data_IF_793880176374
#
_entry.id   IF_793880176374
#
_cell.length_a   1.000
_cell.length_b   1.000
_cell.length_c   1.000
_cell.angle_alpha   90.00
_cell.angle_beta   90.00
_cell.angle_gamma   90.00
#
_symmetry.space_group_name_H-M   'P 1'
#
loop_
_entity.id
_entity.type
_entity.pdbx_description
1 polymer ?
#
# COMPACT_ATOMS: atom_id res chain seq x y z
N UNK A 1 -8.81 0.53 12.87
CA UNK A 1 -8.51 0.86 10.87
C UNK A 1 -9.03 -0.02 10.30
N UNK A 2 -9.56 -1.28 10.40
CA UNK A 2 -9.61 -1.96 9.32
C UNK A 2 -11.38 -1.34 8.21
N UNK A 3 -12.16 -0.93 9.26
CA UNK A 3 -13.53 -0.27 8.74
C UNK A 3 -13.30 0.39 7.55
N UNK A 4 -12.70 1.43 7.94
CA UNK A 4 -11.63 2.51 7.16
C UNK A 4 -11.31 2.16 5.66
N UNK A 5 -10.10 1.18 5.82
CA UNK A 5 -10.08 0.61 4.60
C UNK A 5 -11.08 0.23 3.63
N UNK A 6 -11.60 -0.86 4.19
CA UNK A 6 -13.13 -1.65 3.72
C UNK A 6 -13.83 -0.25 3.15
N UNK A 7 -14.16 1.10 3.87
CA UNK A 7 -14.91 1.93 3.20
C UNK A 7 -14.41 2.51 1.93
N UNK A 8 -12.92 2.57 2.16
CA UNK A 8 -12.06 2.92 0.92
C UNK A 8 -12.36 2.50 -0.20
N UNK A 9 -11.69 0.90 0.23
CA UNK A 9 -11.54 -0.10 -1.09
C UNK A 9 -13.26 -0.16 -1.88
N UNK A 10 -14.27 0.16 -0.83
CA UNK A 10 -15.69 -0.01 -1.48
C UNK A 10 -15.96 1.52 -2.16
N UNK A 11 -16.12 2.21 -1.81
CA UNK A 11 -15.96 3.52 -2.72
C UNK A 11 -15.25 4.11 -3.90
N UNK A 12 -13.87 2.93 -3.79
CA UNK A 12 -12.65 3.22 -5.17
C UNK A 12 -13.57 2.64 -6.41
N UNK A 13 -13.85 1.41 -5.66
CA UNK A 13 -14.97 -0.03 -6.54
C UNK A 13 -16.16 0.68 -7.66
N UNK A 14 -17.09 1.28 -6.56
CA UNK A 14 -18.35 1.98 -7.01
C UNK A 14 -18.09 2.97 -7.80
N UNK A 15 -16.83 3.81 -7.42
CA UNK A 15 -16.49 4.94 -8.17
C UNK A 15 -16.16 4.32 -9.71
N UNK A 16 -15.51 3.39 -9.70
CA UNK A 16 -15.30 2.92 -11.52
C UNK A 16 -16.44 2.14 -11.46
N UNK A 17 -16.94 1.75 -10.74
CA UNK A 17 -18.91 1.07 -11.55
C UNK A 17 -19.50 2.43 -12.17
N UNK A 18 -19.87 3.14 -11.05
CA UNK A 18 -20.31 4.71 -11.92
C UNK A 18 -19.91 5.15 -12.92
N UNK A 19 -18.05 5.02 -13.19
CA UNK A 19 -17.85 5.68 -14.38
C UNK A 19 -17.99 4.67 -15.42
N UNK A 20 -18.22 3.44 -15.31
CA UNK A 20 -18.12 2.14 -16.34
C UNK A 20 -19.78 2.23 -16.57
N UNK A 21 -20.80 2.21 -16.24
CA UNK A 21 -22.20 1.89 -16.00
C UNK A 21 -23.13 3.15 -16.37
N UNK A 22 -22.75 4.60 -16.17
CA UNK A 22 -23.67 5.75 -16.52
C UNK A 22 -23.92 5.73 -17.78
N UNK A 23 -25.16 5.71 -18.49
CA UNK A 23 -25.06 6.44 -19.84
C UNK A 23 -24.88 7.37 -20.19
N UNK A 24 -24.80 8.43 -19.30
CA UNK A 24 -24.42 10.00 -19.36
C UNK A 24 -22.92 10.29 -19.34
N UNK A 25 -22.06 11.18 -20.25
CA UNK A 25 -21.25 11.83 -19.34
C UNK A 25 -20.73 12.13 -18.29
N UNK A 26 -22.11 13.00 -18.29
CA UNK A 26 -21.50 14.40 -17.15
C UNK A 26 -22.46 13.26 -15.72
N UNK A 27 -22.93 12.57 -15.92
CA UNK A 27 -23.15 11.48 -14.40
C UNK A 27 -22.38 10.63 -14.56
N UNK A 28 -21.68 10.18 -15.02
CA UNK A 28 -20.11 9.47 -15.36
C UNK A 28 -19.40 9.96 -14.43
N UNK A 29 -19.37 11.45 -14.67
CA UNK A 29 -17.51 12.35 -13.87
C UNK A 29 -18.27 12.89 -12.49
N UNK A 30 -19.54 13.32 -12.50
CA UNK A 30 -19.72 13.59 -11.19
C UNK A 30 -19.59 12.65 -10.05
N UNK A 31 -20.70 11.28 -10.24
CA UNK A 31 -20.78 10.44 -9.76
C UNK A 31 -19.33 9.53 -9.12
N UNK A 32 -18.97 9.76 -10.25
CA UNK A 32 -17.71 9.19 -10.08
C UNK A 32 -16.15 9.82 -9.28
N UNK A 33 -16.71 11.00 -9.93
CA UNK A 33 -15.75 11.84 -8.58
C UNK A 33 -15.85 11.89 -7.29
N UNK A 34 -17.34 12.11 -6.79
CA UNK A 34 -17.91 12.39 -5.71
C UNK A 34 -17.59 10.90 -4.29
N UNK A 35 -17.68 9.97 -5.45
CA UNK A 35 -17.56 8.76 -5.02
C UNK A 35 -15.94 8.43 -4.85
N UNK A 36 -14.72 8.50 -5.50
CA UNK A 36 -13.92 9.07 -5.45
C UNK A 36 -12.80 9.91 -4.04
N UNK A 37 -13.46 10.94 -4.02
CA UNK A 37 -13.50 11.58 -2.79
C UNK A 37 -13.83 11.54 -1.45
N UNK A 38 -14.97 10.31 -1.84
CA UNK A 38 -15.48 9.78 -0.35
C UNK A 38 -14.06 8.41 -0.07
N UNK A 39 -13.77 7.48 -1.08
CA UNK A 39 -12.73 6.93 -1.13
C UNK A 39 -11.36 7.60 -0.59
N UNK A 40 -10.88 8.80 -1.24
CA UNK A 40 -9.94 9.48 -0.61
C UNK A 40 -9.51 10.23 0.81
N UNK A 41 -10.51 10.38 1.22
CA UNK A 41 -11.22 10.93 2.16
C UNK A 41 -11.20 9.78 3.27
N UNK A 42 -10.78 8.68 2.87
CA UNK A 42 -11.19 7.64 4.10
C UNK A 42 -9.54 6.97 3.82
N UNK A 43 -8.87 6.90 2.59
CA UNK A 43 -7.49 6.21 2.11
C UNK A 43 -7.10 6.57 1.04
N UNK A 44 -5.99 7.15 0.93
CA UNK A 44 -5.62 7.78 -0.10
C UNK A 44 -5.00 6.60 -1.21
N UNK A 45 -4.36 5.50 -1.21
CA UNK A 45 -4.23 5.02 -1.79
C UNK A 45 -5.43 3.79 -2.21
N UNK A 46 -5.97 4.22 -2.45
CA UNK A 46 -7.63 3.73 -3.25
C UNK A 46 -7.97 4.12 -4.13
N UNK A 47 -6.38 5.44 -4.74
CA UNK A 47 -6.93 5.88 -5.62
C UNK A 47 -6.39 4.62 -6.95
N UNK A 48 -5.26 4.01 -6.64
CA UNK A 48 -4.82 2.66 -7.04
C UNK A 48 -6.16 1.52 -7.50
N UNK A 49 -6.92 1.66 -7.04
CA UNK A 49 -7.95 0.63 -7.19
C UNK A 49 -9.00 0.98 -8.03
N UNK A 50 -8.93 2.33 -8.48
CA UNK A 50 -10.19 3.18 -9.38
C UNK A 50 -9.43 3.24 -10.24
N UNK A 51 -8.27 3.41 -10.33
CA UNK A 51 -7.51 3.94 -11.55
C UNK A 51 -7.31 2.06 -12.35
N UNK A 52 -6.53 1.55 -11.76
CA UNK A 52 -6.54 -0.09 -12.05
C UNK A 52 -7.52 -0.70 -12.50
N UNK A 53 -8.64 -0.88 -11.83
CA UNK A 53 -10.39 -0.65 -12.44
C UNK A 53 -10.73 -0.49 -13.81
N UNK A 54 -10.26 0.67 -14.03
CA UNK A 54 -10.79 1.60 -14.61
C UNK A 54 -9.87 1.18 -16.78
N UNK A 55 -8.20 1.16 -15.98
CA UNK A 55 -7.95 0.66 -17.25
C UNK A 55 -8.18 -0.53 -17.72
N UNK A 56 -8.68 -1.78 -16.84
CA UNK A 56 -8.59 -3.29 -16.92
C UNK A 56 -10.07 -3.18 -17.82
N UNK A 57 -10.96 -2.19 -17.40
CA UNK A 57 -12.35 -2.36 -18.23
C UNK A 57 -11.83 -1.67 -19.66
N UNK A 58 -10.80 -0.75 -19.89
CA UNK A 58 -10.07 -0.23 -21.16
C UNK A 58 -9.80 -1.38 -21.93
N UNK A 59 -8.89 -2.16 -21.12
CA UNK A 59 -8.47 -3.00 -21.93
C UNK A 59 -9.43 -4.35 -21.97
N UNK A 60 -10.28 -4.99 -21.71
CA UNK A 60 -11.77 -5.45 -21.31
C UNK A 60 -12.71 -4.93 -22.86
N UNK A 61 -12.41 -3.39 -22.96
CA UNK A 61 -13.29 -2.97 -24.57
C UNK A 61 -12.47 -3.01 -25.74
N UNK A 62 -11.26 -2.80 -25.61
CA UNK A 62 -10.31 -2.99 -26.47
C UNK A 62 -10.28 -4.65 -26.94
N UNK A 63 -10.10 -5.53 -26.42
CA UNK A 63 -9.81 -7.09 -26.63
C UNK A 63 -11.75 -7.30 -27.05
N UNK A 64 -12.66 -6.83 -26.55
CA UNK A 64 -13.49 -7.36 -27.36
C UNK A 64 -14.10 -6.35 -28.59
N UNK A 65 -12.92 -5.54 -28.82
CA UNK A 65 -13.38 -4.75 -30.16
C UNK A 65 -14.25 -4.28 -30.16
N UNK A 66 -14.76 -3.50 -29.48
CA UNK A 66 -15.90 -2.17 -29.32
C UNK A 66 -15.78 -1.28 -29.96
N UNK A 67 -17.19 -1.03 -30.28
CA UNK A 67 -16.97 0.35 -30.99
C UNK A 67 -16.01 1.65 -30.95
N UNK A 68 -15.43 2.63 -31.65
CA UNK A 68 -14.37 3.44 -31.11
C UNK A 68 -14.92 4.25 -30.49
N UNK A 69 -16.14 4.56 -30.91
CA UNK A 69 -16.62 5.93 -29.46
C UNK A 69 -16.73 5.50 -27.93
N UNK A 70 -17.54 3.94 -28.00
CA UNK A 70 -17.12 3.54 -26.57
C UNK A 70 -16.41 3.40 -25.80
N UNK A 71 -15.20 3.44 -26.72
CA UNK A 71 -14.00 3.31 -25.83
C UNK A 71 -13.40 4.93 -25.74
N UNK A 72 -13.65 5.40 -26.84
CA UNK A 72 -13.23 6.57 -26.68
C UNK A 72 -13.80 7.65 -25.02
N UNK A 73 -15.33 7.36 -24.96
CA UNK A 73 -16.04 8.00 -24.05
C UNK A 73 -15.57 7.67 -22.95
N UNK A 74 -15.58 6.59 -22.72
CA UNK A 74 -15.15 5.42 -21.29
C UNK A 74 -13.58 6.51 -21.25
N UNK A 75 -12.28 6.48 -22.15
CA UNK A 75 -11.43 7.03 -21.65
C UNK A 75 -11.80 8.40 -21.33
N UNK A 76 -12.40 9.28 -22.07
CA UNK A 76 -12.72 10.44 -21.47
C UNK A 76 -13.43 10.60 -20.48
N UNK A 77 -14.19 10.00 -19.97
CA UNK A 77 -15.13 9.79 -18.61
C UNK A 77 -14.06 9.41 -17.24
N UNK A 78 -13.11 8.28 -17.27
CA UNK A 78 -12.56 7.70 -16.37
C UNK A 78 -11.14 9.44 -16.23
N UNK A 79 -10.87 9.77 -17.08
CA UNK A 79 -9.73 10.71 -17.20
C UNK A 79 -10.06 11.86 -16.22
N UNK A 80 -11.62 12.48 -16.74
CA UNK A 80 -12.33 13.27 -16.14
C UNK A 80 -12.77 13.29 -15.17
N UNK A 81 -12.99 12.08 -14.99
CA UNK A 81 -13.38 11.80 -13.41
C UNK A 81 -12.67 11.65 -12.34
N UNK A 82 -11.37 11.00 -12.55
CA UNK A 82 -10.34 11.18 -11.77
C UNK A 82 -9.88 12.42 -11.31
N UNK A 83 -9.53 13.03 -12.52
CA UNK A 83 -9.04 14.63 -12.50
C UNK A 83 -9.96 15.41 -11.78
N UNK A 84 -11.45 15.09 -11.80
CA UNK A 84 -12.22 16.21 -11.24
C UNK A 84 -12.33 15.65 -9.96
N UNK A 85 -12.23 14.04 -9.45
CA UNK A 85 -12.04 14.11 -8.07
C UNK A 85 -11.07 14.44 -7.49
N UNK A 86 -9.94 13.78 -7.79
CA UNK A 86 -8.52 14.74 -7.44
C UNK A 86 -8.24 15.98 -7.03
N UNK A 87 -8.70 17.33 -8.19
CA UNK A 87 -9.19 17.99 -7.85
C UNK A 87 -10.18 18.65 -6.44
N UNK A 88 -11.41 17.92 -6.44
CA UNK A 88 -12.66 18.42 -5.41
C UNK A 88 -11.69 17.77 -4.20
N UNK A 89 -11.10 16.86 -3.92
CA UNK A 89 -10.60 16.05 -3.26
C UNK A 89 -9.52 17.42 -2.02
N UNK A 90 -8.51 17.79 -3.38
CA UNK A 90 -7.47 18.59 -3.11
C UNK A 90 -8.21 20.11 -2.53
N UNK A 91 -9.50 20.46 -2.92
CA UNK A 91 -10.05 21.89 -2.50
C UNK A 91 -10.60 21.39 -1.01
N UNK A 92 -11.49 20.44 -0.92
CA UNK A 92 -12.10 20.01 0.25
C UNK A 92 -11.25 19.72 1.43
N UNK A 93 -9.86 18.92 1.40
CA UNK A 93 -8.61 19.18 2.08
C UNK A 93 -8.74 20.42 2.44
N UNK A 94 -7.77 21.38 2.01
CA UNK A 94 -7.38 23.06 1.82
C UNK A 94 -8.36 23.66 2.56
N UNK A 95 -9.89 23.57 2.67
CA UNK A 95 -11.41 24.03 2.94
C UNK A 95 -10.83 23.42 4.67
N UNK A 96 -11.43 22.23 4.60
CA UNK A 96 -11.36 22.21 6.11
C UNK A 96 -10.33 22.02 7.10
N UNK A 97 -8.71 21.87 6.20
CA UNK A 97 -7.38 22.45 6.99
C UNK A 97 -7.95 23.87 7.83
N UNK A 98 -8.29 24.44 6.72
CA UNK A 98 -7.90 25.95 7.45
C UNK A 98 -9.47 26.88 7.76
N UNK A 99 -10.25 26.25 7.81
CA UNK A 99 -11.97 26.23 8.75
C UNK A 99 -11.31 25.59 10.09
N UNK A 100 -11.04 24.51 9.97
CA UNK A 100 -10.37 24.01 11.39
C UNK A 100 -9.07 24.70 12.34
N UNK A 101 -8.27 25.69 11.34
CA UNK A 101 -7.05 26.23 11.68
C UNK A 101 -5.84 25.32 12.26
N UNK A 102 -6.04 24.26 11.22
CA UNK A 102 -5.17 23.01 11.65
C UNK A 102 -3.66 23.35 10.64
N UNK A 103 -2.63 22.64 10.81
CA UNK A 103 -2.08 22.40 10.08
C UNK A 103 -1.67 20.64 9.40
N UNK A 104 -0.96 21.19 8.04
CA UNK A 104 -1.07 19.70 7.50
C UNK A 104 0.20 19.16 7.70
N UNK A 105 -0.01 18.01 8.58
CA UNK A 105 1.34 17.05 8.99
C UNK A 105 2.48 16.85 7.61
N UNK A 106 3.63 17.00 7.22
CA UNK A 106 4.90 17.08 6.53
C UNK A 106 4.75 15.37 6.30
N UNK A 107 4.23 14.61 7.22
CA UNK A 107 4.55 13.41 7.20
C UNK A 107 4.04 12.47 5.65
N UNK A 108 5.31 11.75 5.04
CA UNK A 108 5.54 11.35 3.53
C UNK A 108 5.59 12.31 2.56
N UNK A 109 6.02 13.87 2.91
CA UNK A 109 6.04 14.67 1.83
C UNK A 109 4.91 15.36 1.70
N UNK A 110 3.37 15.25 2.56
CA UNK A 110 1.69 15.69 2.53
C UNK A 110 1.97 16.93 2.23
N UNK A 111 2.48 18.15 3.53
CA UNK A 111 2.37 19.35 3.67
C UNK A 111 2.44 19.81 2.13
N UNK A 112 3.78 19.43 1.33
CA UNK A 112 4.47 20.09 0.49
C UNK A 112 4.13 19.68 -1.18
N UNK A 113 3.17 19.03 -1.15
CA UNK A 113 2.77 18.49 -2.33
C UNK A 113 2.17 19.91 -3.36
N UNK A 114 2.91 20.17 -4.50
CA UNK A 114 2.67 21.20 -5.62
C UNK A 114 2.52 20.56 -6.12
N UNK A 115 2.00 20.95 -7.90
CA UNK A 115 1.54 20.41 -9.43
C UNK A 115 3.09 20.55 -9.80
N UNK A 116 3.63 21.62 -9.55
CA UNK A 116 4.90 21.47 -9.91
C UNK A 116 5.89 20.75 -9.71
N UNK A 117 6.06 20.09 -7.94
CA UNK A 117 6.73 19.25 -7.44
C UNK A 117 6.48 17.79 -8.29
N UNK A 118 5.36 17.94 -8.59
CA UNK A 118 4.78 16.12 -8.81
C UNK A 118 5.14 16.57 -10.36
N UNK A 119 5.23 17.29 -10.92
CA UNK A 119 5.74 17.35 -12.46
C UNK A 119 7.36 16.94 -12.72
N UNK A 120 8.38 18.22 -11.85
CA UNK A 120 9.22 17.85 -11.68
C UNK A 120 9.89 16.31 -11.45
N UNK A 121 8.97 15.79 -10.35
CA UNK A 121 9.69 14.58 -10.21
C UNK A 121 9.01 13.29 -10.98
N UNK A 122 7.92 13.37 -11.42
CA UNK A 122 7.18 12.36 -12.70
C UNK A 122 8.12 11.46 -12.83
N UNK A 123 9.21 11.90 -13.64
CA UNK A 123 10.23 10.41 -13.81
C UNK A 123 10.85 9.47 -13.03
N UNK A 124 11.02 10.19 -11.72
CA UNK A 124 11.52 9.09 -10.96
C UNK A 124 10.63 8.29 -10.40
N UNK A 125 9.23 9.04 -9.88
CA UNK A 125 7.68 8.23 -9.56
C UNK A 125 7.61 7.06 -10.48
N UNK A 126 7.42 7.00 -11.95
CA UNK A 126 7.44 5.95 -12.63
C UNK A 126 8.41 5.17 -12.81
N UNK A 127 9.65 5.89 -12.39
CA UNK A 127 10.67 4.50 -12.26
C UNK A 127 10.75 3.71 -11.21
N UNK A 128 10.24 4.26 -10.04
CA UNK A 128 10.24 4.10 -8.68
C UNK A 128 8.67 2.52 -8.45
N UNK A 129 7.64 3.50 -9.40
CA UNK A 129 6.70 2.86 -9.66
C UNK A 129 6.87 1.51 -10.47
N UNK A 130 7.80 1.55 -11.25
CA UNK A 130 8.01 -0.34 -11.96
C UNK A 130 8.71 -0.78 -11.12
N UNK A 131 10.00 -0.21 -10.34
CA UNK A 131 11.04 -1.42 -8.98
C UNK A 131 9.99 -1.48 -8.30
N UNK A 132 9.01 -0.41 -7.73
CA UNK A 132 7.93 -1.62 -6.43
C UNK A 132 7.51 -2.44 -7.21
N UNK A 133 6.66 -2.72 -8.20
CA UNK A 133 5.54 -3.53 -9.36
C UNK A 133 6.57 -4.57 -9.29
N UNK A 134 7.88 -5.04 -9.36
CA UNK A 134 8.91 -5.39 -9.98
C UNK A 134 9.24 -6.58 -8.25
N UNK A 135 9.48 -5.44 -7.73
CA UNK A 135 9.93 -5.90 -6.09
C UNK A 135 8.09 -6.52 -5.50
N UNK A 136 7.63 -6.09 -5.63
CA UNK A 136 6.22 -6.90 -5.29
C UNK A 136 6.05 -8.43 -5.58
N UNK A 137 6.20 -8.65 -7.06
CA UNK A 137 5.99 -9.67 -7.85
C UNK A 137 6.65 -10.79 -7.59
N UNK A 138 7.86 -10.18 -7.73
CA UNK A 138 9.29 -11.28 -8.50
C UNK A 138 10.21 -10.91 -7.43
N UNK A 139 9.93 -10.41 -6.70
CA UNK A 139 11.04 -9.98 -5.67
C UNK A 139 10.61 -10.86 -4.36
N UNK A 140 10.30 -11.90 -3.87
CA UNK A 140 10.13 -12.48 -2.46
C UNK A 140 10.06 -11.28 -1.70
N UNK A 141 8.82 -10.85 -1.65
CA UNK A 141 8.60 -10.14 -0.65
C UNK A 141 8.15 -10.05 0.89
N UNK A 142 7.83 -10.98 1.33
CA UNK A 142 7.50 -12.13 1.93
C UNK A 142 8.70 -13.25 2.25
N UNK A 143 9.61 -13.25 2.87
CA UNK A 143 11.11 -13.80 2.78
C UNK A 143 10.82 -15.54 2.56
N UNK A 144 9.56 -16.26 2.99
CA UNK A 144 9.40 -17.43 3.48
C UNK A 144 8.23 -17.91 2.05
N UNK A 145 7.51 -17.53 1.43
CA UNK A 145 6.55 -17.86 0.24
C UNK A 145 7.29 -18.20 -1.07
N UNK A 146 7.61 -18.76 -1.59
CA UNK A 146 8.18 -19.13 -2.40
C UNK A 146 7.08 -19.21 -3.79
N UNK A 147 5.97 -19.85 -3.13
CA UNK A 147 4.82 -19.67 -4.08
C UNK A 147 4.22 -18.40 -4.70
N UNK A 148 4.19 -17.21 -3.57
CA UNK A 148 3.85 -15.83 -4.00
C UNK A 148 4.93 -15.98 -5.81
N UNK A 149 6.15 -15.13 -5.82
CA UNK A 149 6.32 -15.10 -6.93
C UNK A 149 6.90 -15.87 -8.10
N UNK A 150 6.67 -16.98 -7.42
CA UNK A 150 6.43 -18.22 -8.80
C UNK A 150 5.15 -18.39 -9.57
N UNK A 151 3.96 -18.36 -8.21
CA UNK A 151 2.44 -18.58 -8.81
C UNK A 151 2.42 -16.92 -9.47
N UNK A 152 2.94 -15.67 -9.29
CA UNK A 152 2.91 -14.23 -9.94
C UNK A 152 3.34 -14.82 -11.60
N UNK A 153 4.71 -14.85 -11.34
CA UNK A 153 5.61 -14.86 -12.98
C UNK A 153 4.44 -16.46 -13.67
N UNK A 154 4.18 -17.01 -13.04
CA UNK A 154 3.53 -18.34 -14.22
C UNK A 154 1.92 -17.57 -14.87
N UNK A 155 1.08 -16.57 -13.24
CA UNK A 155 0.15 -16.36 -13.72
C UNK A 155 0.51 -15.47 -14.66
N UNK A 156 0.85 -14.02 -14.90
CA UNK A 156 1.03 -13.27 -15.99
C UNK A 156 1.76 -13.72 -16.92
N UNK A 157 2.66 -14.69 -17.06
CA UNK A 157 3.07 -15.17 -18.03
C UNK A 157 2.13 -16.01 -19.13
N UNK A 158 0.89 -16.87 -18.50
CA UNK A 158 -0.09 -17.34 -18.93
C UNK A 158 -1.10 -16.10 -19.57
N UNK A 159 -1.33 -15.11 -18.79
CA UNK A 159 -2.17 -14.35 -19.47
C UNK A 159 -1.72 -13.46 -20.39
N UNK A 160 -0.22 -13.02 -20.32
CA UNK A 160 0.80 -12.43 -21.32
C UNK A 160 0.77 -13.58 -22.95
N UNK A 161 0.79 -14.61 -22.76
CA UNK A 161 1.17 -15.41 -23.84
C UNK A 161 -0.46 -16.45 -24.39
N UNK A 162 -1.38 -16.20 -23.30
CA UNK A 162 -2.62 -16.64 -24.05
C UNK A 162 -3.34 -16.10 -24.25
N UNK A 163 -3.86 -15.33 -23.38
CA UNK A 163 -4.82 -13.84 -23.39
C UNK A 163 -4.57 -12.64 -24.30
N UNK A 164 -3.04 -11.87 -24.59
CA UNK A 164 -3.02 -11.08 -25.33
C UNK A 164 -2.46 -11.49 -26.29
N UNK A 165 -1.82 -11.92 -26.38
CA UNK A 165 -1.25 -13.02 -27.99
C UNK A 165 -2.79 -13.38 -28.85
N UNK A 166 -3.34 -13.80 -28.17
CA UNK A 166 -4.64 -14.47 -29.28
C UNK A 166 -5.73 -13.31 -29.74
N UNK A 167 -5.73 -12.37 -28.56
CA UNK A 167 -6.40 -11.03 -29.01
C UNK A 167 -5.27 -9.81 -30.12
N UNK A 168 -4.28 -9.67 -29.67
CA UNK A 168 -3.75 -9.08 -30.40
C UNK A 168 -3.52 -9.63 -31.73
N UNK A 169 -3.55 -10.59 -32.11
CA UNK A 169 -3.43 -11.33 -33.66
C UNK A 169 -4.46 -10.99 -33.67
N UNK A 170 -6.19 -11.45 -33.32
CA UNK A 170 -7.20 -10.52 -33.83
C UNK A 170 -6.96 -9.60 -33.93
N UNK A 171 -6.79 -8.72 -33.65
CA UNK A 171 -6.61 -6.93 -33.73
C UNK A 171 -5.83 -6.70 -34.74
N UNK A 172 -4.56 -7.11 -34.97
CA UNK A 172 -3.71 -7.35 -36.20
C UNK A 172 -4.55 -7.36 -37.57
N UNK A 173 -5.77 -9.11 -37.46
CA UNK A 173 -5.73 -9.22 -38.40
C UNK A 173 -6.77 -8.42 -38.74
N UNK A 174 -7.75 -7.96 -38.15
CA UNK A 174 -8.54 -6.76 -38.85
C UNK A 174 -7.74 -5.18 -39.04
N UNK A 175 -6.55 -5.12 -39.11
CA UNK A 175 -5.86 -4.22 -38.91
C UNK A 175 -6.43 -3.05 -38.38
N UNK A 176 -6.57 -2.83 -36.79
CA UNK A 176 -7.16 -1.87 -36.01
C UNK A 176 -5.57 -1.29 -35.16
N UNK A 177 -4.77 -0.79 -36.12
CA UNK A 177 -3.94 -0.42 -35.29
C UNK A 177 -3.96 0.41 -33.85
N UNK A 178 -4.60 1.43 -34.07
CA UNK A 178 -5.05 2.18 -32.88
C UNK A 178 -5.51 1.05 -31.74
N UNK A 179 -6.58 0.46 -31.87
CA UNK A 179 -6.65 -0.47 -30.86
C UNK A 179 -5.71 -1.38 -29.98
N UNK A 180 -4.36 -1.73 -31.11
CA UNK A 180 -3.23 -2.20 -30.97
C UNK A 180 -2.35 -0.95 -29.86
N UNK A 181 -2.23 0.20 -30.54
CA UNK A 181 -1.56 0.82 -30.06
C UNK A 181 -1.89 1.03 -28.40
N UNK A 182 -3.52 1.45 -28.20
CA UNK A 182 -3.69 1.98 -27.42
C UNK A 182 -3.94 0.38 -25.74
N UNK A 183 -3.92 -0.71 -26.72
CA UNK A 183 -3.58 -1.82 -25.68
C UNK A 183 -2.32 -1.78 -24.95
N UNK A 184 -1.20 -1.47 -26.09
CA UNK A 184 0.05 -1.74 -25.61
C UNK A 184 0.39 -0.34 -24.76
N UNK A 185 -0.15 0.74 -24.95
CA UNK A 185 0.06 1.81 -23.97
C UNK A 185 -0.58 1.68 -22.71
N UNK A 186 -1.64 0.92 -22.93
CA UNK A 186 -2.87 0.40 -21.19
C UNK A 186 -2.16 -0.90 -20.71
N UNK A 187 -1.23 -1.89 -21.66
CA UNK A 187 -0.48 -2.58 -20.87
C UNK A 187 0.86 -1.82 -19.96
N UNK A 188 1.49 -0.74 -21.04
CA UNK A 188 2.96 -0.37 -20.39
C UNK A 188 2.29 0.58 -19.04
N UNK A 189 1.27 1.08 -18.78
CA UNK A 189 0.87 1.92 -17.64
C UNK A 189 0.39 0.90 -16.75
N UNK A 190 0.06 -0.16 -16.56
CA UNK A 190 -0.69 -1.46 -16.37
C UNK A 190 0.21 -1.32 -14.68
N UNK A 191 1.47 -1.28 -14.72
CA UNK A 191 2.20 -1.41 -13.29
C UNK A 191 2.22 0.08 -12.20
N UNK A 192 2.01 1.45 -13.72
CA UNK A 192 1.79 2.71 -13.16
C UNK A 192 0.57 2.58 -11.92
N UNK A 193 -0.85 2.13 -12.95
CA UNK A 193 -2.01 2.66 -12.19
C UNK A 193 -1.91 1.28 -11.01
N UNK A 194 -1.61 0.01 -10.82
CA UNK A 194 -1.18 -0.49 -9.49
C UNK A 194 -0.88 0.12 -8.13
N UNK A 195 -0.50 1.31 -8.61
CA UNK A 195 0.78 2.21 -7.49
C UNK A 195 0.16 3.79 -8.07
N UNK A 196 -0.93 4.42 -8.35
CA UNK A 196 -0.94 5.86 -9.04
C UNK A 196 -0.64 6.51 -8.00
N UNK A 197 -1.38 6.51 -6.64
CA UNK A 197 -0.55 7.43 -5.45
C UNK A 197 1.08 7.56 -5.95
N UNK A 198 1.99 7.10 -5.89
CA UNK A 198 3.75 6.96 -5.59
C UNK A 198 3.58 8.28 -6.75
N UNK A 199 3.30 8.46 -7.90
CA UNK A 199 2.95 9.50 -8.85
C UNK A 199 2.90 11.24 -8.08
N UNK A 200 2.19 11.38 -6.73
CA UNK A 200 1.82 12.17 -6.14
C UNK A 200 2.47 12.21 -5.28
N UNK A 201 2.85 11.51 -4.26
CA UNK A 201 3.35 11.38 -3.51
C UNK A 201 5.06 10.79 -3.18
N UNK A 202 6.04 11.51 -3.61
CA UNK A 202 7.15 11.50 -4.48
C UNK A 202 8.05 11.15 -3.31
N UNK A 203 7.99 11.47 -2.04
CA UNK A 203 8.85 11.25 -0.85
C UNK A 203 7.85 10.00 -0.05
N UNK A 204 7.30 9.76 -0.14
CA UNK A 204 6.44 8.09 0.50
C UNK A 204 7.14 6.91 0.74
N UNK A 205 7.62 6.60 1.96
CA UNK A 205 8.03 5.49 2.13
C UNK A 205 6.86 4.55 2.18
N UNK A 206 6.63 3.62 1.15
CA UNK A 206 6.08 2.65 0.79
C UNK A 206 5.43 1.63 1.37
N UNK A 207 4.55 1.24 1.73
CA UNK A 207 3.77 0.58 3.39
C UNK A 207 2.69 -0.31 2.90
N UNK A 208 3.35 -2.28 3.14
CA UNK A 208 2.57 -2.67 2.65
C UNK A 208 0.95 -2.53 2.21
N UNK A 209 0.80 -1.83 3.36
CA UNK A 209 -1.01 -1.65 3.16
C UNK A 209 -1.26 -0.30 2.26
N UNK A 210 -0.43 0.46 1.34
CA UNK A 210 -0.44 0.21 0.21
C UNK A 210 -0.61 -0.11 -0.74
N UNK A 211 -0.66 -1.68 -0.74
CA UNK A 211 -0.17 -2.58 -1.89
C UNK A 211 -1.71 -2.91 -2.43
N UNK A 212 -2.92 -2.31 -2.02
CA UNK A 212 -4.10 -2.80 -2.24
C UNK A 212 -3.87 -2.95 -3.85
N UNK A 213 -3.99 -1.79 -4.71
CA UNK A 213 -3.92 -1.96 -6.31
C UNK A 213 -2.83 -3.03 -6.75
N UNK A 214 -1.88 -3.38 -6.64
CA UNK A 214 -0.61 -4.60 -6.66
C UNK A 214 -1.77 -6.00 -6.03
N UNK A 215 -2.55 -6.26 -5.28
CA UNK A 215 -3.53 -7.29 -5.30
C UNK A 215 -4.36 -7.21 -6.10
N UNK A 216 -5.49 -6.02 -6.65
CA UNK A 216 -6.36 -6.32 -7.50
C UNK A 216 -5.39 -6.91 -8.96
N UNK A 217 -4.29 -6.72 -9.00
CA UNK A 217 -3.63 -7.11 -9.98
C UNK A 217 -3.74 -8.93 -10.42
N UNK A 218 -3.84 -9.85 -9.56
CA UNK A 218 -4.59 -11.32 -9.79
C UNK A 218 -5.68 -11.67 -10.42
N UNK A 219 -6.42 -10.77 -10.03
CA UNK A 219 -8.36 -10.67 -10.30
C UNK A 219 -8.02 -9.60 -11.96
N UNK A 220 -7.13 -8.87 -12.32
CA UNK A 220 -6.78 -8.52 -13.59
C UNK A 220 -6.19 -9.66 -14.30
N UNK A 221 -5.50 -10.37 -13.82
CA UNK A 221 -4.67 -11.03 -14.87
C UNK A 221 -5.88 -12.23 -15.35
N UNK A 222 -6.62 -13.07 -14.46
CA UNK A 222 -7.71 -14.02 -14.55
C UNK A 222 -8.94 -13.13 -15.77
N UNK A 223 -9.09 -12.08 -14.90
CA UNK A 223 -9.96 -11.48 -16.16
C UNK A 223 -9.37 -11.51 -17.63
N UNK A 224 -8.06 -11.09 -18.05
CA UNK A 224 -7.55 -11.30 -18.92
C UNK A 224 -7.32 -12.54 -19.96
N UNK A 225 -7.52 -13.77 -18.99
CA UNK A 225 -7.49 -14.90 -19.63
C UNK A 225 -9.30 -15.77 -19.60
N UNK A 226 -10.29 -14.81 -18.80
CA UNK A 226 -11.17 -15.55 -19.10
C UNK A 226 -12.12 -14.54 -20.66
N UNK A 227 -11.65 -13.61 -20.94
CA UNK A 227 -12.53 -13.21 -22.16
C UNK A 227 -11.83 -13.54 -23.69
N UNK A 228 -10.60 -14.73 -23.52
CA UNK A 228 -10.25 -15.72 -25.14
C UNK A 228 -10.86 -16.59 -24.88
N UNK A 229 -11.72 -16.30 -26.30
CA UNK A 229 -12.78 -17.68 -26.57
C UNK A 229 -12.52 -17.89 -27.69
N UNK A 230 -12.14 -19.36 -28.17
CA UNK A 230 -11.96 -19.12 -29.23
C UNK A 230 -12.70 -20.76 -29.86
N UNK A 231 -13.27 -20.73 -30.90
CA UNK A 231 -14.60 -21.61 -31.79
C UNK A 231 -13.10 -22.71 -32.29
N UNK A 232 -12.19 -22.52 -32.37
CA UNK A 232 -11.16 -23.93 -32.57
C UNK A 232 -10.79 -24.98 -31.48
N UNK A 233 -11.87 -26.33 -31.86
CA UNK A 233 -11.37 -27.22 -30.28
C UNK A 233 -10.11 -27.56 -29.99
N UNK A 234 -8.88 -27.77 -30.27
CA UNK A 234 -7.43 -27.77 -30.15
C UNK A 234 -7.38 -26.80 -29.17
N UNK A 235 -7.63 -25.83 -29.93
CA UNK A 235 -6.92 -24.25 -28.84
C UNK A 235 -8.02 -24.04 -27.76
N UNK A 236 -9.02 -24.24 -27.70
CA UNK A 236 -10.24 -24.44 -26.52
C UNK A 236 -9.47 -25.60 -25.73
N UNK A 237 -9.11 -26.32 -26.04
CA UNK A 237 -9.09 -27.07 -24.87
C UNK A 237 -7.69 -26.97 -24.10
N UNK A 238 -6.85 -26.16 -25.04
CA UNK A 238 -5.48 -25.49 -24.34
C UNK A 238 -6.02 -24.20 -23.19
N UNK A 239 -6.70 -23.39 -24.13
CA UNK A 239 -7.21 -22.52 -23.25
C UNK A 239 -8.12 -22.83 -22.03
N UNK A 240 -8.71 -23.93 -22.07
CA UNK A 240 -8.76 -24.34 -20.54
C UNK A 240 -8.75 -25.15 -19.70
N UNK A 241 -7.09 -25.43 -20.28
CA UNK A 241 -6.29 -25.80 -19.33
C UNK A 241 -5.64 -24.18 -18.73
N UNK A 242 -5.07 -24.14 -19.17
CA UNK A 242 -4.36 -22.46 -18.87
C UNK A 242 -5.51 -21.74 -18.13
N UNK A 243 -6.62 -21.74 -18.22
CA UNK A 243 -8.01 -21.02 -17.29
C UNK A 243 -7.85 -22.06 -16.10
N UNK A 244 -7.92 -23.23 -16.09
CA UNK A 244 -7.86 -23.89 -14.38
C UNK A 244 -6.75 -24.19 -13.78
N UNK A 245 -5.62 -23.74 -14.73
CA UNK A 245 -4.02 -23.57 -13.90
C UNK A 245 -3.71 -22.24 -13.70
N UNK A 246 -4.24 -21.34 -14.17
CA UNK A 246 -4.49 -19.97 -13.60
C UNK A 246 -5.50 -19.95 -12.38
N UNK A 247 -6.49 -20.77 -12.16
CA UNK A 247 -7.23 -20.08 -11.16
C UNK A 247 -6.43 -21.07 -9.85
N UNK A 248 -5.63 -22.21 -10.39
CA UNK A 248 -5.11 -23.10 -9.00
C UNK A 248 -4.13 -22.26 -8.28
N UNK A 249 -3.26 -21.20 -9.48
CA UNK A 249 -2.43 -20.56 -9.15
C UNK A 249 -2.66 -19.89 -8.36
N UNK A 250 -3.83 -18.74 -8.79
CA UNK A 250 -3.92 -18.08 -8.11
C UNK A 250 -4.54 -18.13 -6.59
N UNK A 251 -4.98 -19.35 -6.28
CA UNK A 251 -5.35 -20.13 -4.89
C UNK A 251 -4.24 -20.55 -4.44
N UNK A 252 -3.25 -20.95 -4.50
CA UNK A 252 -1.54 -21.14 -4.14
C UNK A 252 -1.77 -19.49 -4.07
N UNK A 253 -1.28 -18.78 -4.37
CA UNK A 253 -0.56 -17.41 -4.06
C UNK A 253 -1.63 -16.53 -3.38
N UNK A 254 -2.99 -16.70 -3.10
CA UNK A 254 -4.01 -16.67 -1.95
C UNK A 254 -3.65 -17.20 -0.59
N UNK A 255 -3.39 -18.49 -0.95
CA UNK A 255 -3.17 -19.47 0.45
C UNK A 255 -1.73 -19.10 1.18
N UNK A 256 -0.62 -18.71 -0.11
CA UNK A 256 0.17 -17.72 0.32
C UNK A 256 0.53 -17.02 1.10
N UNK A 257 -0.36 -16.08 0.71
CA UNK A 257 -0.50 -14.55 1.58
C UNK A 257 -0.63 -14.51 2.75
N UNK A 258 -2.48 -15.83 2.86
CA UNK A 258 -2.56 -16.28 4.56
C UNK A 258 -1.60 -16.69 5.05
N UNK A 259 -0.93 -17.69 4.24
CA UNK A 259 0.24 -18.32 5.05
C UNK A 259 1.29 -17.34 5.76
N UNK A 260 1.67 -16.09 5.14
CA UNK A 260 2.30 -15.34 5.27
C UNK A 260 1.82 -14.22 6.74
N UNK A 261 0.21 -13.82 6.47
CA UNK A 261 -0.23 -12.78 6.89
C UNK A 261 -0.09 -14.09 8.75
N UNK A 262 -0.60 -14.88 8.29
CA UNK A 262 -0.70 -15.82 10.24
C UNK A 262 0.83 -15.78 10.81
N UNK A 263 2.02 -15.91 9.78
CA UNK A 263 3.36 -15.47 10.54
C UNK A 263 2.95 -13.98 10.96
N UNK A 264 2.83 -13.34 10.73
CA UNK A 264 2.58 -11.58 10.70
C UNK A 264 2.23 -11.68 12.01
N UNK A 265 0.81 -12.41 11.91
CA UNK A 265 0.14 -12.21 13.57
C UNK A 265 0.57 -12.56 14.21
N UNK A 266 1.08 -14.35 14.17
CA UNK A 266 1.99 -14.61 15.14
C UNK A 266 3.29 -13.71 15.85
N UNK A 267 4.07 -13.37 14.89
CA UNK A 267 5.25 -12.04 15.51
C UNK A 267 4.67 -10.91 16.20
N UNK A 268 3.40 -10.66 15.62
CA UNK A 268 3.06 -9.19 16.23
C UNK A 268 2.36 -9.72 17.61
N UNK A 269 2.10 -10.52 17.95
CA UNK A 269 1.42 -10.90 19.21
C UNK A 269 2.48 -11.10 20.49
N UNK A 270 3.45 -12.35 20.13
CA UNK A 270 4.70 -12.58 20.61
C UNK A 270 5.61 -10.88 20.98
N UNK A 271 5.91 -10.34 19.66
CA UNK A 271 6.73 -9.16 19.73
C UNK A 271 5.60 -7.98 20.82
N UNK A 272 4.46 -8.03 21.19
CA UNK A 272 3.03 -7.75 22.22
C UNK A 272 3.90 -7.79 23.45
N UNK A 273 3.90 -9.50 23.91
CA UNK A 273 3.71 -9.96 25.26
C UNK A 273 5.33 -9.30 25.49
N UNK A 274 6.73 -9.53 24.35
CA UNK A 274 7.55 -9.27 25.06
C UNK A 274 7.98 -7.69 24.79
N UNK A 275 7.40 -6.92 24.37
CA UNK A 275 7.43 -5.20 24.67
C UNK A 275 6.99 -5.17 25.95
N UNK A 276 5.79 -5.41 25.97
CA UNK A 276 5.01 -5.46 27.81
C UNK A 276 6.05 -5.71 29.08
N UNK A 277 6.59 -6.99 28.54
CA UNK A 277 7.41 -7.38 29.36
C UNK A 277 8.97 -6.52 30.04
N UNK A 278 9.49 -6.09 28.89
CA UNK A 278 10.55 -4.80 28.38
C UNK A 278 9.75 -3.75 29.41
N UNK A 279 8.68 -3.01 29.25
CA UNK A 279 8.47 -2.17 29.20
C UNK A 279 8.11 -2.10 30.63
N UNK A 280 7.76 -3.17 30.96
CA UNK A 280 7.36 -3.18 32.75
C UNK A 280 9.04 -3.29 33.29
N UNK A 281 9.56 -4.35 33.29
CA UNK A 281 11.23 -4.16 33.48
C UNK A 281 11.66 -2.70 33.90
N UNK A 282 11.06 -1.94 32.91
CA UNK A 282 11.47 -0.38 32.24
C UNK A 282 11.36 0.33 33.51
N UNK A 283 9.91 0.37 33.47
CA UNK A 283 9.21 0.70 34.53
C UNK A 283 9.64 0.81 36.23
N UNK A 284 9.69 -0.79 36.37
CA UNK A 284 10.39 -1.17 37.87
C UNK A 284 11.47 -0.44 38.27
N UNK A 285 12.71 -0.42 37.31
CA UNK A 285 13.72 0.14 37.12
C UNK A 285 13.67 1.78 37.18
N UNK A 286 12.68 2.51 36.70
CA UNK A 286 12.71 4.08 36.94
C UNK A 286 12.19 3.68 38.37
N UNK A 287 10.98 3.40 39.21
CA UNK A 287 10.41 3.85 40.08
C UNK A 287 11.48 3.45 41.05
N UNK A 288 12.23 2.43 40.96
CA UNK A 288 13.47 1.88 41.59
C UNK A 288 14.73 2.94 41.88
N UNK A 289 14.62 3.85 41.33
CA UNK A 289 15.76 4.41 40.79
C UNK A 289 16.10 5.70 41.11
N UNK A 290 14.72 5.93 42.51
CA UNK A 290 14.74 6.74 43.52
C UNK A 290 14.55 8.56 42.68
N UNK A 291 14.23 8.41 41.19
CA UNK A 291 14.04 9.54 40.22
C UNK A 291 12.23 9.50 40.27
N UNK A 292 11.92 9.12 40.56
CA UNK A 292 10.59 9.28 40.45
C UNK A 292 9.96 9.32 42.34
N UNK A 293 9.22 10.34 41.85
CA UNK A 293 8.11 10.83 43.33
C UNK A 293 6.92 10.64 42.67
N UNK A 294 5.65 10.19 43.28
CA UNK A 294 4.31 10.20 43.09
C UNK A 294 3.96 11.86 42.61
N UNK A 295 5.01 12.18 43.33
CA UNK A 295 4.61 14.08 43.17
C UNK A 295 5.49 14.92 42.11
N UNK A 296 6.77 14.48 41.41
CA UNK A 296 7.52 14.93 40.89
C UNK A 296 8.26 14.25 39.71
N UNK A 297 7.10 14.21 38.65
CA UNK A 297 7.20 12.94 37.77
C UNK A 297 8.34 13.93 36.63
N UNK A 298 9.59 13.54 36.71
CA UNK A 298 10.68 14.00 35.69
C UNK A 298 10.65 13.33 34.10
N UNK A 299 10.05 14.43 32.84
CA UNK A 299 10.02 14.08 31.78
C UNK A 299 10.75 12.99 31.67
N UNK A 300 10.57 11.58 30.88
CA UNK A 300 11.36 10.29 30.44
C UNK A 300 11.57 10.50 28.69
N UNK A 301 12.88 10.74 28.83
CA UNK A 301 13.39 10.25 26.86
C UNK A 301 13.36 9.15 26.83
N UNK A 302 12.86 8.27 25.94
CA UNK A 302 13.46 6.69 25.27
C UNK A 302 14.61 7.52 24.07
N UNK A 303 15.40 6.77 24.07
CA UNK A 303 16.45 6.77 23.09
C UNK A 303 16.52 5.57 22.45
N UNK A 304 16.69 5.61 21.34
CA UNK A 304 17.12 3.77 20.48
C UNK A 304 15.87 2.90 20.27
N UNK A 305 15.59 1.96 20.23
CA UNK A 305 14.22 1.13 19.12
C UNK A 305 14.84 -0.62 19.72
N UNK A 306 13.75 -0.98 20.38
CA UNK A 306 13.74 -2.26 20.71
C UNK A 306 14.48 -3.15 19.31
N UNK A 307 15.73 -3.89 19.45
CA UNK A 307 15.76 -4.80 18.40
C UNK A 307 15.72 -6.32 18.49
N UNK A 308 15.69 -6.27 17.43
CA UNK A 308 15.17 -8.57 17.32
C UNK A 308 16.51 -8.74 17.34
N UNK A 309 17.42 -8.46 17.86
CA UNK A 309 18.86 -8.71 18.48
C UNK A 309 19.18 -8.63 19.92
N UNK A 310 18.21 -7.74 20.94
CA UNK A 310 17.70 -7.53 21.85
C UNK A 310 17.70 -9.30 22.53
N UNK A 311 18.11 -9.18 23.87
CA UNK A 311 18.11 -10.58 24.78
C UNK A 311 15.98 -10.92 24.95
N UNK A 312 15.52 -9.54 24.75
CA UNK A 312 14.55 -10.06 25.18
C UNK A 312 13.36 -10.39 24.12
N UNK A 313 13.63 -10.47 22.83
CA UNK A 313 13.07 -10.88 21.88
C UNK A 313 13.72 -12.18 21.37
N UNK A 314 13.20 -13.30 21.23
CA UNK A 314 13.23 -14.65 20.78
C UNK A 314 13.34 -14.64 19.09
N UNK A 315 14.49 -14.83 19.08
CA UNK A 315 15.30 -14.56 17.16
C UNK A 315 14.61 -15.59 16.40
N UNK A 316 14.01 -16.86 16.73
CA UNK A 316 13.03 -17.44 15.73
C UNK A 316 12.10 -17.03 15.34
N UNK A 317 11.37 -16.18 15.91
CA UNK A 317 9.69 -15.65 15.74
C UNK A 317 10.20 -14.56 14.33
N UNK A 318 11.02 -14.09 14.10
CA UNK A 318 11.58 -12.68 13.75
C UNK A 318 12.17 -12.95 12.66
N UNK A 319 12.38 -14.85 12.25
CA UNK A 319 13.50 -14.57 10.89
C UNK A 319 12.48 -15.06 9.64
N UNK A 320 11.14 -15.11 9.90
CA UNK A 320 9.86 -15.34 8.81
C UNK A 320 8.85 -14.31 9.10
N UNK A 321 9.03 -13.24 9.86
CA UNK A 321 8.06 -12.13 9.81
C UNK A 321 8.29 -10.77 9.10
N UNK A 322 7.55 -10.30 8.47
CA UNK A 322 8.11 -9.01 8.08
C UNK A 322 8.50 -7.93 9.07
N UNK A 323 9.37 -7.06 8.53
CA UNK A 323 9.51 -5.93 9.62
C UNK A 323 9.17 -5.26 10.57
N UNK A 324 7.86 -5.48 10.17
CA UNK A 324 6.66 -4.49 10.74
C UNK A 324 5.78 -5.49 11.32
N UNK A 325 5.76 -6.32 11.51
CA UNK A 325 5.30 -7.24 12.12
C UNK A 325 6.25 -7.83 13.88
N UNK A 326 7.50 -8.06 13.40
CA UNK A 326 8.62 -7.85 14.37
C UNK A 326 8.37 -7.22 15.64
N UNK A 327 8.53 -5.59 14.78
CA UNK A 327 8.59 -4.34 15.57
C UNK A 327 7.91 -3.33 15.50
N UNK A 328 6.51 -3.84 14.84
CA UNK A 328 5.73 -2.46 14.61
C UNK A 328 6.12 -1.66 14.24
N UNK A 329 5.58 -0.18 14.23
CA UNK A 329 6.63 1.03 13.84
C UNK A 329 7.59 1.72 14.35
N UNK A 330 8.31 0.73 15.67
CA UNK A 330 9.62 1.02 16.03
C UNK A 330 10.73 0.83 14.91
N UNK A 331 10.41 0.22 14.39
CA UNK A 331 11.33 0.14 12.49
C UNK A 331 11.48 1.44 11.97
N UNK A 332 10.67 1.95 11.64
CA UNK A 332 10.01 3.22 10.51
C UNK A 332 11.49 4.02 10.73
N UNK A 333 11.62 4.73 11.95
CA UNK A 333 12.69 5.96 12.17
C UNK A 333 12.18 6.14 13.60
N UNK A 334 13.23 7.05 14.19
CA UNK A 334 13.29 7.22 15.48
C UNK A 334 12.20 8.25 15.95
N UNK A 335 11.61 8.85 15.22
CA UNK A 335 10.17 9.71 15.52
C UNK A 335 9.56 8.25 15.51
N UNK A 336 9.00 7.63 14.74
CA UNK A 336 7.88 6.36 15.38
C UNK A 336 8.25 5.52 16.05
N UNK A 337 9.30 5.43 16.44
CA UNK A 337 10.18 4.58 17.60
C UNK A 337 9.55 5.44 19.18
N UNK A 338 9.48 6.75 18.99
CA UNK A 338 9.54 7.72 20.16
C UNK A 338 8.26 7.70 20.28
N UNK A 339 7.05 8.19 19.15
CA UNK A 339 5.64 7.61 19.38
C UNK A 339 5.04 6.55 19.81
N UNK A 340 5.80 5.29 19.51
CA UNK A 340 5.55 3.32 19.96
C UNK A 340 5.85 3.49 21.33
N UNK A 341 6.96 3.97 22.25
CA UNK A 341 7.19 3.96 23.26
C UNK A 341 6.40 4.81 24.15
N UNK A 342 5.76 5.94 23.84
CA UNK A 342 4.62 7.12 24.23
C UNK A 342 3.34 6.19 24.31
N UNK A 343 3.21 5.38 23.20
CA UNK A 343 2.16 4.20 22.89
C UNK A 343 2.13 3.32 24.05
N UNK A 344 2.91 2.54 23.84
CA UNK A 344 3.61 1.25 24.92
C UNK A 344 3.11 1.84 27.04
N UNK A 345 3.91 2.85 26.76
CA UNK A 345 3.45 3.29 28.40
C UNK A 345 2.23 3.71 28.74
N UNK A 346 1.14 4.31 27.36
CA UNK A 346 0.17 5.13 27.84
C UNK A 346 -0.79 3.69 27.82
N UNK A 347 -0.34 2.60 27.36
CA UNK A 347 -1.84 1.18 26.58
C UNK A 347 -1.70 0.36 26.89
N UNK A 348 -0.06 -0.11 27.03
CA UNK A 348 0.23 -1.76 27.90
C UNK A 348 0.46 -1.78 29.29
N UNK A 349 1.49 -0.80 29.48
CA UNK A 349 2.23 -0.41 31.13
C UNK A 349 1.07 0.49 32.18
N UNK A 350 1.15 -0.32 33.36
CA UNK A 350 0.09 0.68 34.03
C UNK A 350 1.24 1.81 34.56
N UNK A 351 2.11 1.88 34.29
CA UNK A 351 2.79 3.21 34.83
C UNK A 351 2.67 4.35 33.64
N UNK A 352 2.13 5.86 34.85
CA UNK A 352 2.14 6.50 33.79
C UNK A 352 3.72 7.32 33.83
N UNK A 353 4.38 7.50 32.91
CA UNK A 353 5.20 7.95 32.45
C UNK A 353 4.87 9.79 31.77
N UNK A 354 5.62 10.74 32.47
CA UNK A 354 5.81 11.95 31.85
C UNK A 354 6.99 12.07 30.62
N UNK A 355 6.34 12.13 29.32
CA UNK A 355 7.28 12.43 28.28
C UNK A 355 7.65 13.30 27.56
N UNK A 356 8.74 13.37 27.46
CA UNK A 356 9.89 14.30 26.82
C UNK A 356 8.48 15.26 25.99
N UNK A 357 8.63 16.92 25.56
CA UNK A 357 8.12 17.25 24.69
C UNK A 357 8.54 17.17 23.53
N UNK A 358 8.45 18.13 22.54
CA UNK A 358 8.97 17.90 20.94
C UNK A 358 10.55 18.55 20.94
N UNK A 359 10.16 19.97 21.83
CA UNK A 359 11.78 20.66 21.86
C UNK A 359 12.43 19.96 22.91
N UNK A 360 12.42 19.90 24.47
CA UNK A 360 13.00 18.87 24.98
C UNK A 360 13.65 17.72 24.25
N UNK A 361 12.88 16.96 23.06
CA UNK A 361 13.60 15.67 22.83
C UNK A 361 14.46 16.23 21.40
N UNK A 362 14.28 17.57 20.82
CA UNK A 362 15.10 17.53 20.03
C UNK A 362 16.34 18.29 20.64
N UNK A 363 16.71 19.05 21.71
CA UNK A 363 17.71 19.51 22.37
C UNK A 363 18.49 18.28 23.35
N UNK A 364 17.87 17.43 23.40
CA UNK A 364 18.58 16.25 23.99
C UNK A 364 18.73 15.45 23.09
N UNK A 365 18.11 14.72 22.32
CA UNK A 365 19.06 14.41 20.80
C UNK A 365 19.81 14.69 19.94
N UNK A 366 20.37 16.15 20.13
CA UNK A 366 21.28 16.51 19.42
C UNK A 366 22.35 16.34 20.16
N UNK A 367 22.66 15.85 21.57
CA UNK A 367 23.61 15.47 22.48
C UNK A 367 24.67 14.39 22.08
N UNK A 368 26.17 14.79 21.39
CA UNK A 368 26.45 13.34 21.29
C UNK A 368 26.49 12.62 22.42
N UNK A 369 26.63 12.71 23.53
CA UNK A 369 26.71 11.66 24.70
C UNK A 369 25.55 10.45 24.45
N UNK A 370 24.17 10.82 23.93
CA UNK A 370 23.27 10.17 23.60
C UNK A 370 23.83 8.15 22.39
N UNK A 371 25.10 9.21 21.66
CA UNK A 371 25.57 7.98 20.70
C UNK A 371 26.91 7.10 21.47
N UNK A 372 26.97 7.38 22.40
CA UNK A 372 27.49 6.64 23.47
C UNK A 372 26.53 5.40 24.81
N UNK A 373 25.63 5.88 24.71
CA UNK A 373 24.64 5.31 25.53
C UNK A 373 24.87 3.64 25.28
N UNK A 374 25.11 2.77 26.62
CA UNK A 374 25.29 1.23 26.84
C UNK A 374 23.56 0.59 25.92
N UNK A 375 23.78 0.05 25.56
CA UNK A 375 22.17 -1.06 25.63
C UNK A 375 21.60 -1.24 26.76
N UNK A 376 20.55 -0.90 26.78
CA UNK A 376 19.46 -1.75 28.00
C UNK A 376 19.17 -2.88 27.76
N UNK A 377 19.30 -3.69 28.81
CA UNK A 377 19.43 -3.69 30.16
C UNK A 377 21.16 -3.80 30.30
N UNK A 378 21.61 -2.53 31.07
CA UNK A 378 22.88 -2.67 31.29
C UNK A 378 23.13 -1.75 32.84
N UNK A 379 23.75 -2.49 34.04
CA UNK A 379 23.99 -1.95 35.05
C UNK A 379 24.52 -0.66 35.23
N UNK A 380 23.52 0.24 36.11
CA UNK A 380 24.25 1.52 36.23
C UNK A 380 23.32 2.63 35.03
N UNK A 381 22.25 2.12 34.20
CA UNK A 381 21.82 2.85 33.59
C UNK A 381 20.50 2.45 32.77
N UNK A 382 19.27 3.06 33.20
CA UNK A 382 17.85 3.12 33.24
C UNK A 382 17.39 3.49 32.00
#
# INVERSE_FOLDING_TARGET
QSPVFGCSFLFSVLAAERVVRAADFRKAVIQGALLLVMSLACYQTSLDNFCLLLLTYLLLLLFRNVDREKVHAHIGRSLCSAAAGMVLYFLLTKLIVWACGWQMASYNGGADVSVLSILKNLPNAIAETYQLFGAYFFQNYYRHNILQPVGFFVLVFLALSIGLLNRFRKMLHRKNWEYILLGVAALIVLPIMCNAIMLITSEAVWLLQMGEGLNLFVPVCLLLLEGSRTNQPMVKKYVRAARTGAVVLAVLVVYGNVCSAVIDQEAMYEGRKTLKSMSDHIADDLMSSGYFDDNEQLPVLFVGRPSSNSSFMKREYYLYANPYAQMGRFWLNDYSARASWKAVFRDITPAKLKHCSVEQYGELYSRTELEQMPVYPQEGYI
#
